data_IF_971516856574
#
_entry.id   IF_971516856574
#
_cell.length_a   1.000
_cell.length_b   1.000
_cell.length_c   1.000
_cell.angle_alpha   90.00
_cell.angle_beta   90.00
_cell.angle_gamma   90.00
#
_symmetry.space_group_name_H-M   'P 1'
#
loop_
_entity.id
_entity.type
_entity.pdbx_description
1 polymer ?
#
# COMPACT_ATOMS: atom_id res chain seq x y z
N UNK A 1 26.92 -1.16 16.67
CA UNK A 1 27.20 -1.71 17.27
C UNK A 1 26.83 -2.78 18.33
N UNK A 2 27.61 -3.34 18.78
CA UNK A 2 27.98 -4.27 19.58
C UNK A 2 27.63 -4.45 20.99
N UNK A 3 26.45 -5.89 21.12
CA UNK A 3 25.63 -5.95 22.45
C UNK A 3 26.08 -6.96 23.10
N UNK A 4 27.02 -6.38 24.43
CA UNK A 4 27.30 -7.41 24.91
C UNK A 4 26.38 -9.09 25.66
N UNK A 5 27.20 -9.96 25.19
CA UNK A 5 26.52 -11.54 25.33
C UNK A 5 26.21 -12.37 27.12
N UNK A 6 26.18 -10.84 27.93
CA UNK A 6 26.40 -11.56 29.40
C UNK A 6 25.26 -11.19 30.15
N UNK A 7 23.87 -10.88 29.34
CA UNK A 7 22.60 -11.02 30.39
C UNK A 7 21.79 -12.03 30.05
N UNK A 8 21.91 -12.50 29.29
CA UNK A 8 20.48 -13.95 28.81
C UNK A 8 21.29 -15.24 30.06
N UNK A 9 22.43 -15.27 30.56
CA UNK A 9 22.92 -16.07 31.75
C UNK A 9 22.20 -16.03 33.10
N UNK A 10 21.87 -14.76 33.06
CA UNK A 10 21.53 -14.58 34.44
C UNK A 10 19.81 -14.67 34.58
N UNK A 11 19.10 -14.71 33.34
CA UNK A 11 17.32 -14.93 33.39
C UNK A 11 17.42 -16.46 32.92
N UNK A 12 18.04 -17.07 32.88
CA UNK A 12 18.33 -18.81 32.60
C UNK A 12 18.30 -19.05 34.09
N UNK A 13 18.86 -18.50 34.59
CA UNK A 13 19.37 -18.98 36.06
C UNK A 13 18.34 -18.80 37.26
N UNK A 14 17.62 -17.86 37.03
CA UNK A 14 16.13 -17.27 38.26
C UNK A 14 15.47 -17.73 37.47
N UNK A 15 15.00 -18.61 36.43
CA UNK A 15 14.02 -19.38 36.01
C UNK A 15 14.18 -21.31 36.49
N UNK A 16 15.14 -21.79 36.95
CA UNK A 16 15.57 -22.83 37.47
C UNK A 16 15.63 -23.04 38.68
N UNK A 17 15.49 -22.05 39.37
CA UNK A 17 14.71 -22.07 40.82
C UNK A 17 13.74 -21.77 41.18
N UNK A 18 12.61 -21.55 40.14
CA UNK A 18 11.17 -21.13 40.41
C UNK A 18 10.51 -22.47 39.83
N UNK A 19 11.09 -23.32 39.14
CA UNK A 19 10.35 -24.69 38.96
C UNK A 19 10.98 -26.24 39.58
N UNK A 20 11.87 -25.86 40.75
CA UNK A 20 12.10 -26.76 41.75
C UNK A 20 11.85 -26.62 43.23
N UNK A 21 10.63 -25.06 43.39
CA UNK A 21 9.78 -25.25 44.37
C UNK A 21 8.30 -25.81 44.13
N UNK A 22 7.68 -26.01 43.28
CA UNK A 22 6.93 -26.59 42.99
C UNK A 22 6.74 -27.62 42.92
N UNK A 23 7.40 -28.60 43.37
CA UNK A 23 7.51 -30.21 43.12
C UNK A 23 7.72 -31.11 44.41
N UNK A 24 7.25 -30.05 45.95
CA UNK A 24 7.46 -30.83 47.35
C UNK A 24 6.01 -29.89 47.78
N UNK A 25 5.17 -30.31 46.69
CA UNK A 25 3.22 -30.03 47.33
C UNK A 25 2.70 -31.31 46.85
N UNK A 26 3.22 -32.74 47.26
CA UNK A 26 2.31 -33.73 47.26
C UNK A 26 3.20 -34.90 48.26
N UNK A 27 2.91 -34.30 49.53
CA UNK A 27 2.79 -35.86 50.65
C UNK A 27 1.95 -35.29 51.71
N UNK A 28 0.55 -36.46 51.07
CA UNK A 28 -0.13 -37.19 53.07
C UNK A 28 -0.72 -35.63 53.63
N UNK A 29 -2.11 -35.77 53.62
CA UNK A 29 -3.09 -35.37 54.36
C UNK A 29 -3.00 -36.65 55.24
N UNK A 30 -3.02 -36.43 56.76
CA UNK A 30 -2.70 -37.56 57.26
C UNK A 30 -3.28 -36.62 58.85
N UNK A 31 -4.49 -36.76 59.20
CA UNK A 31 -4.46 -35.77 60.90
C UNK A 31 -3.37 -36.09 61.89
N UNK A 32 -3.41 -35.01 63.02
CA UNK A 32 -2.39 -34.71 63.23
C UNK A 32 -2.25 -35.39 64.77
N UNK A 33 -1.49 -36.45 64.70
CA UNK A 33 -0.75 -37.21 65.99
C UNK A 33 -0.03 -36.21 66.65
N UNK A 34 -1.02 -35.97 68.14
CA UNK A 34 0.07 -35.53 69.19
C UNK A 34 1.20 -35.53 69.69
N UNK A 35 2.22 -35.06 69.41
CA UNK A 35 3.46 -35.90 69.69
C UNK A 35 3.29 -36.31 71.54
N UNK A 36 3.92 -37.64 71.45
CA UNK A 36 4.33 -38.28 72.47
C UNK A 36 4.37 -37.40 73.83
N UNK A 37 5.03 -35.82 73.55
CA UNK A 37 5.22 -35.27 75.22
C UNK A 37 3.74 -35.04 75.23
N UNK A 38 2.88 -34.63 74.75
CA UNK A 38 1.50 -34.30 74.82
C UNK A 38 0.39 -35.44 75.51
N UNK A 39 0.87 -36.51 75.23
CA UNK A 39 0.25 -37.59 75.75
C UNK A 39 0.25 -38.28 76.83
N UNK A 40 2.06 -37.79 77.21
CA UNK A 40 2.28 -38.24 78.67
C UNK A 40 1.97 -37.76 79.89
N UNK A 41 1.43 -36.41 79.22
CA UNK A 41 1.12 -35.02 80.74
C UNK A 41 -0.53 -35.34 80.57
N UNK A 42 -1.31 -35.86 79.83
CA UNK A 42 -2.49 -36.71 80.07
C UNK A 42 -2.70 -37.79 80.76
N UNK A 43 -1.93 -38.70 80.63
CA UNK A 43 -2.44 -39.96 81.16
C UNK A 43 -1.63 -39.99 83.08
N UNK A 44 -0.71 -39.39 83.09
CA UNK A 44 0.02 -38.70 84.76
C UNK A 44 -1.46 -37.84 85.30
N UNK A 45 -2.25 -37.43 85.04
CA UNK A 45 -3.72 -36.71 85.03
C UNK A 45 -4.80 -37.47 85.88
N UNK A 46 -4.76 -38.64 84.93
CA UNK A 46 -5.93 -39.00 84.96
C UNK A 46 -5.80 -40.39 86.22
N UNK A 47 -4.37 -41.03 86.33
CA UNK A 47 -4.60 -41.97 87.28
C UNK A 47 -4.26 -41.54 88.78
N UNK A 48 -3.93 -40.25 88.94
CA UNK A 48 -3.76 -39.86 90.44
C UNK A 48 -5.23 -39.66 91.18
N UNK A 49 -6.48 -39.71 90.54
CA UNK A 49 -7.44 -39.09 91.16
C UNK A 49 -8.50 -40.65 91.89
N UNK A 50 -8.60 -41.41 91.28
CA UNK A 50 -9.25 -42.70 91.64
C UNK A 50 -8.70 -43.52 92.92
N UNK A 51 -7.69 -43.03 93.15
CA UNK A 51 -6.67 -43.95 93.98
C UNK A 51 -6.90 -43.41 95.61
N UNK A 52 -7.74 -41.83 95.44
CA UNK A 52 -8.18 -41.30 97.11
C UNK A 52 -9.28 -41.20 97.77
N UNK A 53 -9.96 -41.64 96.60
CA UNK A 53 -11.63 -41.72 97.15
C UNK A 53 -11.90 -42.77 97.78
N UNK A 54 -11.56 -43.72 97.61
CA UNK A 54 -12.03 -45.31 98.07
C UNK A 54 -11.43 -45.58 99.28
N UNK A 55 -10.54 -44.50 100.40
CA UNK A 55 -9.82 -44.75 101.60
C UNK A 55 -10.60 -44.21 102.66
N UNK A 56 -11.74 -43.40 101.88
CA UNK A 56 -12.05 -42.34 103.01
C UNK A 56 -13.78 -43.26 103.36
N UNK A 57 -14.18 -43.92 102.28
CA UNK A 57 -15.26 -44.72 102.73
C UNK A 57 -15.14 -45.72 103.77
N UNK A 58 -14.24 -46.37 104.00
CA UNK A 58 -14.24 -47.81 104.75
C UNK A 58 -13.64 -47.38 106.45
N UNK A 59 -13.49 -45.94 106.84
CA UNK A 59 -13.05 -45.24 107.42
C UNK A 59 -14.50 -44.73 108.40
N UNK A 60 -15.64 -44.24 107.58
CA UNK A 60 -16.96 -44.27 108.09
C UNK A 60 -17.76 -45.45 108.70
N UNK A 61 -17.58 -47.00 108.52
CA UNK A 61 -18.28 -47.96 108.35
C UNK A 61 -17.36 -48.42 110.09
N UNK A 62 -16.52 -47.82 109.96
CA UNK A 62 -15.74 -48.28 111.43
C UNK A 62 -16.14 -47.35 112.74
N UNK A 63 -16.65 -45.99 112.51
CA UNK A 63 -17.49 -45.17 113.59
C UNK A 63 -18.69 -45.89 113.78
N UNK A 64 -19.79 -46.50 113.17
CA UNK A 64 -21.06 -46.28 113.29
C UNK A 64 -21.31 -47.28 114.29
N UNK A 65 -20.09 -48.35 115.19
CA UNK A 65 -20.34 -49.32 115.51
C UNK A 65 -19.57 -49.15 117.02
N UNK A 66 -19.98 -48.08 117.77
CA UNK A 66 -19.52 -47.82 118.94
C UNK A 66 -20.08 -46.22 119.42
N UNK A 67 -21.09 -47.37 120.55
CA UNK A 67 -21.53 -46.56 121.22
C UNK A 67 -22.70 -45.59 121.00
N UNK A 68 -24.23 -45.25 121.08
CA UNK A 68 -24.35 -46.25 121.69
C UNK A 68 -23.92 -46.93 123.56
N UNK A 69 -24.92 -46.55 124.56
CA UNK A 69 -24.74 -47.04 126.19
C UNK A 69 -23.26 -46.16 126.46
N UNK A 70 -22.73 -45.11 126.73
CA UNK A 70 -24.43 -44.91 127.81
C UNK A 70 -23.87 -43.17 128.38
N UNK A 71 -24.58 -42.15 129.04
CA UNK A 71 -25.11 -40.78 129.07
C UNK A 71 -24.04 -40.29 128.39
N UNK A 72 -23.96 -39.57 128.02
CA UNK A 72 -23.79 -38.18 127.06
C UNK A 72 -22.07 -38.03 126.33
N UNK A 73 -22.50 -37.16 125.39
CA UNK A 73 -22.17 -36.54 124.31
C UNK A 73 -21.61 -37.24 122.77
N UNK A 74 -22.29 -37.93 122.04
CA UNK A 74 -22.45 -38.08 120.57
C UNK A 74 -21.66 -36.27 120.37
N UNK A 75 -21.30 -34.93 121.02
CA UNK A 75 -20.61 -34.17 120.57
C UNK A 75 -19.11 -34.79 120.36
N UNK A 76 -18.69 -35.92 120.82
CA UNK A 76 -17.06 -35.91 120.00
C UNK A 76 -17.62 -36.78 118.75
N UNK A 77 -18.39 -37.46 118.31
CA UNK A 77 -18.80 -37.76 117.16
C UNK A 77 -19.20 -37.30 115.91
N UNK A 78 -19.98 -36.30 116.16
CA UNK A 78 -20.39 -35.42 115.19
C UNK A 78 -19.32 -34.79 114.96
N UNK A 79 -18.06 -33.90 115.43
CA UNK A 79 -17.03 -33.32 115.17
C UNK A 79 -16.01 -33.75 114.32
N UNK A 80 -15.79 -35.24 114.20
CA UNK A 80 -14.75 -36.18 113.80
C UNK A 80 -15.66 -36.14 112.15
N UNK A 81 -16.99 -36.24 112.00
CA UNK A 81 -17.78 -36.75 110.76
C UNK A 81 -17.55 -35.61 110.33
N UNK A 82 -17.83 -34.33 110.88
CA UNK A 82 -17.84 -32.80 110.14
C UNK A 82 -16.37 -32.92 109.47
N UNK A 83 -15.55 -32.83 109.84
CA UNK A 83 -14.51 -32.22 110.03
C UNK A 83 -13.66 -33.75 108.97
N UNK A 84 -14.27 -34.71 108.48
CA UNK A 84 -13.51 -35.56 107.90
C UNK A 84 -14.15 -35.02 106.23
N UNK A 85 -15.85 -34.39 106.06
CA UNK A 85 -16.25 -33.73 105.13
C UNK A 85 -15.71 -32.71 104.50
N UNK A 86 -15.85 -31.92 105.53
CA UNK A 86 -14.84 -30.80 105.03
C UNK A 86 -13.78 -30.85 104.95
N UNK A 87 -12.59 -31.46 105.41
CA UNK A 87 -11.31 -31.86 104.32
C UNK A 87 -11.62 -32.29 102.94
N UNK A 88 -12.39 -33.73 102.64
CA UNK A 88 -12.74 -33.85 101.22
C UNK A 88 -13.34 -32.71 100.33
N UNK A 89 -14.48 -32.08 100.79
CA UNK A 89 -14.66 -30.65 100.17
C UNK A 89 -13.63 -29.56 99.82
N UNK A 90 -13.23 -29.38 100.55
CA UNK A 90 -11.79 -28.50 100.36
C UNK A 90 -10.68 -29.31 99.22
N UNK A 91 -10.55 -30.48 99.57
CA UNK A 91 -9.70 -30.89 98.42
C UNK A 91 -9.94 -31.00 97.01
N UNK A 92 -11.97 -31.41 96.55
CA UNK A 92 -12.22 -31.17 95.67
C UNK A 92 -12.05 -29.64 95.27
N UNK A 93 -12.20 -28.75 95.51
CA UNK A 93 -12.05 -27.13 95.19
C UNK A 93 -10.92 -27.12 94.57
N UNK A 94 -10.05 -27.33 95.75
CA UNK A 94 -8.22 -27.19 95.30
C UNK A 94 -8.24 -27.60 93.72
N UNK A 95 -8.34 -28.87 93.55
CA UNK A 95 -8.32 -29.31 92.78
C UNK A 95 -9.48 -28.88 91.34
N UNK A 96 -10.46 -28.42 91.75
CA UNK A 96 -11.17 -27.64 90.61
C UNK A 96 -10.82 -26.52 90.00
N UNK A 97 -9.97 -25.67 91.14
CA UNK A 97 -9.29 -24.60 91.20
C UNK A 97 -8.01 -24.70 90.28
N UNK A 98 -7.12 -25.79 90.51
CA UNK A 98 -5.95 -25.34 89.26
C UNK A 98 -6.09 -26.29 88.17
N UNK A 99 -7.47 -27.01 88.14
CA UNK A 99 -7.89 -27.24 86.13
C UNK A 99 -8.57 -26.18 85.73
N UNK A 100 -8.87 -25.03 86.42
CA UNK A 100 -9.53 -23.92 86.12
C UNK A 100 -8.14 -22.87 85.83
N UNK A 101 -7.22 -23.14 86.61
CA UNK A 101 -5.93 -22.07 86.27
C UNK A 101 -5.04 -22.46 85.20
N UNK A 102 -4.78 -24.12 85.30
CA UNK A 102 -4.64 -24.25 83.62
C UNK A 102 -5.07 -23.85 82.63
N UNK A 103 -6.45 -24.47 82.25
CA UNK A 103 -7.45 -24.07 81.59
C UNK A 103 -7.41 -22.41 81.30
N UNK A 104 -7.26 -21.47 81.89
CA UNK A 104 -6.87 -19.85 81.76
C UNK A 104 -5.66 -19.70 80.90
N UNK A 105 -4.61 -20.57 81.19
CA UNK A 105 -3.15 -20.06 80.81
C UNK A 105 -2.81 -20.68 79.48
N UNK A 106 -3.33 -22.25 79.25
CA UNK A 106 -3.47 -22.54 78.15
C UNK A 106 -4.15 -21.42 77.26
N UNK A 107 -5.34 -21.42 77.56
CA UNK A 107 -6.54 -20.02 76.29
C UNK A 107 -5.85 -19.03 76.45
N UNK A 108 -5.30 -18.30 77.13
CA UNK A 108 -3.96 -16.87 77.00
C UNK A 108 -3.07 -17.43 76.14
N UNK A 109 -2.60 -18.41 76.25
CA UNK A 109 -1.39 -19.16 75.32
C UNK A 109 -2.01 -18.96 73.86
N UNK A 110 -2.88 -18.99 73.96
CA UNK A 110 -3.48 -20.09 72.29
C UNK A 110 -3.67 -18.33 71.75
N UNK A 111 -4.26 -17.57 72.42
CA UNK A 111 -4.88 -16.46 71.64
C UNK A 111 -3.82 -15.37 71.70
N UNK A 112 -2.28 -15.28 72.29
CA UNK A 112 -1.00 -14.87 71.76
C UNK A 112 -1.08 -15.61 70.54
N UNK A 113 -0.38 -16.90 70.30
CA UNK A 113 -0.14 -16.84 69.24
C UNK A 113 -1.30 -17.36 68.17
N UNK A 114 -2.41 -17.30 68.28
CA UNK A 114 -3.30 -16.50 67.05
C UNK A 114 -3.61 -15.09 66.90
N UNK A 115 -2.51 -14.02 67.69
CA UNK A 115 -2.58 -12.51 67.14
C UNK A 115 -1.54 -12.75 66.48
N UNK A 116 -0.01 -13.36 66.41
CA UNK A 116 1.10 -13.52 66.13
C UNK A 116 0.97 -13.46 64.48
N UNK A 117 -0.05 -14.99 64.71
CA UNK A 117 -0.28 -15.53 63.32
C UNK A 117 -1.19 -14.52 61.94
N UNK A 118 -1.87 -13.62 62.92
CA UNK A 118 -2.67 -12.85 62.22
C UNK A 118 -1.73 -11.41 61.91
N UNK A 119 -0.81 -11.24 62.48
CA UNK A 119 0.00 -9.96 62.55
C UNK A 119 0.97 -10.32 61.33
N UNK A 120 1.54 -12.02 61.30
CA UNK A 120 2.64 -12.15 60.05
C UNK A 120 1.62 -12.33 58.64
N UNK A 121 0.12 -12.97 58.30
CA UNK A 121 -0.67 -12.67 57.60
C UNK A 121 -1.02 -11.27 57.25
N UNK A 122 -1.11 -10.77 58.08
CA UNK A 122 -1.30 -8.76 57.85
C UNK A 122 -0.02 -8.63 56.80
N UNK A 123 1.32 -8.95 57.48
CA UNK A 123 2.82 -8.05 56.55
C UNK A 123 2.69 -8.89 55.37
N UNK A 124 1.81 -10.01 55.18
CA UNK A 124 2.38 -11.05 53.92
C UNK A 124 1.70 -10.13 53.13
N UNK A 125 -0.17 -10.11 53.20
CA UNK A 125 -0.84 -9.31 52.28
C UNK A 125 -0.27 -7.94 52.04
N UNK A 126 0.37 -7.13 52.57
CA UNK A 126 0.47 -5.75 53.02
C UNK A 126 1.91 -6.20 51.38
N UNK A 127 2.73 -7.04 51.63
CA UNK A 127 3.83 -7.02 50.70
C UNK A 127 3.20 -7.82 49.24
N UNK A 128 2.23 -8.68 49.25
CA UNK A 128 1.98 -8.88 48.18
C UNK A 128 0.99 -7.96 47.33
N UNK A 129 0.17 -6.69 48.13
CA UNK A 129 -0.19 -5.69 47.46
C UNK A 129 0.99 -5.08 47.17
N UNK A 130 1.66 -4.30 47.49
CA UNK A 130 3.20 -3.91 47.17
C UNK A 130 3.53 -3.91 45.95
N UNK A 131 4.16 -5.74 46.22
CA UNK A 131 4.68 -6.39 44.48
C UNK A 131 3.42 -6.04 43.13
N UNK A 132 2.02 -6.21 43.80
CA UNK A 132 1.32 -6.18 42.45
C UNK A 132 1.38 -4.52 42.04
N UNK A 133 1.18 -3.53 42.90
CA UNK A 133 1.31 -2.47 42.85
C UNK A 133 2.79 -1.97 41.90
N UNK A 134 3.53 -2.90 42.35
CA UNK A 134 5.02 -2.46 41.46
C UNK A 134 4.95 -3.19 39.96
N UNK A 135 4.31 -4.17 40.02
CA UNK A 135 4.13 -5.01 38.74
C UNK A 135 3.24 -4.18 37.62
N UNK A 136 2.26 -3.34 38.38
CA UNK A 136 1.33 -2.66 37.60
C UNK A 136 1.77 -1.50 37.10
N UNK A 137 2.59 -0.49 38.21
CA UNK A 137 3.28 0.18 37.66
C UNK A 137 4.45 0.32 36.41
N UNK A 138 5.36 -0.83 36.90
CA UNK A 138 6.40 -1.27 35.53
C UNK A 138 5.42 -1.42 33.96
N UNK A 139 4.52 -2.18 34.40
CA UNK A 139 3.54 -2.23 33.32
C UNK A 139 3.23 -1.30 32.38
N UNK A 140 2.76 -0.15 33.50
CA UNK A 140 2.33 1.24 32.93
C UNK A 140 2.78 2.13 32.06
N UNK A 141 4.55 2.15 33.27
CA UNK A 141 5.85 2.57 32.39
C UNK A 141 5.80 2.27 30.71
N UNK A 142 6.44 0.70 31.10
CA UNK A 142 6.24 0.20 29.50
C UNK A 142 5.37 0.47 28.47
N UNK A 143 4.08 0.28 28.96
CA UNK A 143 3.00 0.65 27.95
C UNK A 143 3.09 1.88 27.35
N UNK A 144 3.24 2.96 28.17
CA UNK A 144 3.71 4.28 27.71
C UNK A 144 4.76 4.69 27.03
N UNK A 145 6.25 4.04 26.92
CA UNK A 145 7.09 3.79 26.22
C UNK A 145 6.86 3.13 24.89
N UNK A 146 6.26 1.95 24.59
CA UNK A 146 5.75 1.19 23.81
C UNK A 146 4.76 2.24 22.92
N UNK A 147 3.62 2.83 23.51
CA UNK A 147 2.67 3.73 22.61
C UNK A 147 3.69 5.07 22.24
N UNK A 148 4.62 5.67 22.79
CA UNK A 148 5.25 6.79 22.25
C UNK A 148 5.97 6.31 21.12
N UNK A 149 7.00 5.22 21.22
CA UNK A 149 7.44 4.79 19.67
C UNK A 149 6.71 4.43 18.86
N UNK A 150 5.64 3.46 19.06
CA UNK A 150 4.22 3.11 18.25
C UNK A 150 4.05 4.58 17.09
N UNK A 151 3.53 5.69 18.43
CA UNK A 151 2.96 6.48 17.48
C UNK A 151 4.15 7.57 16.60
N UNK A 152 5.51 7.60 17.21
CA UNK A 152 6.82 8.10 16.54
C UNK A 152 6.89 7.44 15.14
N UNK A 153 6.98 6.00 15.04
CA UNK A 153 6.99 5.40 14.15
C UNK A 153 5.41 5.49 13.06
N UNK A 154 4.52 5.08 13.45
CA UNK A 154 3.46 5.98 12.92
C UNK A 154 3.27 7.29 12.20
N UNK A 155 3.84 8.28 12.73
CA UNK A 155 3.88 9.65 12.31
C UNK A 155 4.61 9.85 11.33
N UNK A 156 5.92 9.22 11.33
CA UNK A 156 7.49 8.64 10.13
C UNK A 156 7.02 8.26 9.41
N UNK A 157 6.46 6.93 9.50
CA UNK A 157 6.55 6.30 8.26
C UNK A 157 4.63 5.60 8.22
N UNK A 158 3.44 6.24 9.05
CA UNK A 158 2.29 5.97 8.60
C UNK A 158 1.84 6.71 7.42
N UNK A 159 2.61 7.95 7.34
CA UNK A 159 1.82 8.70 6.03
C UNK A 159 2.71 8.03 4.57
N UNK A 160 3.69 7.55 4.70
CA UNK A 160 4.69 6.99 3.80
C UNK A 160 4.06 5.29 2.99
N UNK A 161 3.40 4.60 4.06
CA UNK A 161 2.88 3.20 4.23
C UNK A 161 1.97 3.57 3.46
N UNK A 162 0.59 4.51 4.03
CA UNK A 162 -0.63 4.85 3.33
C UNK A 162 -0.32 5.38 1.66
N UNK A 163 0.73 6.30 1.90
CA UNK A 163 1.20 6.44 0.12
C UNK A 163 1.25 5.62 -0.59
N UNK A 164 1.90 4.79 -0.17
CA UNK A 164 2.50 3.18 -0.87
C UNK A 164 1.28 2.30 -1.03
N UNK A 165 0.45 2.51 -0.02
CA UNK A 165 -0.19 1.55 0.06
C UNK A 165 -1.63 2.04 -1.05
N UNK A 166 -1.85 3.54 -0.84
CA UNK A 166 -2.63 4.09 -2.19
C UNK A 166 -1.90 3.72 -3.87
N UNK A 167 -0.61 3.96 -3.68
CA UNK A 167 -0.02 3.82 -5.11
C UNK A 167 -0.28 2.24 -5.42
N UNK A 168 -0.02 1.13 -4.70
CA UNK A 168 -0.31 -0.01 -5.06
C UNK A 168 -1.71 -0.07 -5.16
N UNK A 169 -2.69 0.41 -4.74
CA UNK A 169 -3.90 0.32 -5.08
C UNK A 169 -4.54 0.61 -6.56
N UNK A 170 -4.05 2.18 -6.96
CA UNK A 170 -3.96 2.91 -8.12
C UNK A 170 -3.34 1.91 -8.98
N UNK A 171 -2.08 1.62 -8.87
CA UNK A 171 -1.68 0.40 -10.05
C UNK A 171 -2.23 -0.59 -9.97
N UNK A 172 -2.62 -1.35 -9.02
CA UNK A 172 -3.68 -2.29 -8.87
C UNK A 172 -4.94 -2.15 -10.07
N UNK A 173 -5.57 -1.19 -9.86
CA UNK A 173 -6.47 -0.64 -10.77
C UNK A 173 -6.06 -0.45 -12.22
N UNK A 174 -4.75 0.28 -12.25
CA UNK A 174 -4.72 0.61 -14.00
C UNK A 174 -3.85 -0.57 -14.51
N UNK A 175 -3.20 -1.81 -13.73
CA UNK A 175 -2.96 -3.07 -14.32
C UNK A 175 -4.45 -3.69 -14.62
N UNK A 176 -5.16 -3.90 -13.55
CA UNK A 176 -6.53 -4.91 -14.47
C UNK A 176 -7.34 -3.66 -15.77
N UNK A 177 -7.39 -2.64 -15.96
CA UNK A 177 -7.66 -1.85 -17.01
C UNK A 177 -6.61 -2.28 -18.01
N UNK A 178 -5.37 -1.97 -17.81
CA UNK A 178 -4.85 -2.46 -18.90
C UNK A 178 -4.66 -3.56 -19.69
N UNK A 179 -4.84 -4.74 -18.63
CA UNK A 179 -5.13 -6.10 -19.16
C UNK A 179 -6.55 -6.10 -19.88
N UNK A 180 -7.57 -5.58 -19.09
CA UNK A 180 -8.93 -5.40 -20.07
C UNK A 180 -8.60 -4.53 -21.13
N UNK A 181 -8.03 -3.68 -21.86
CA UNK A 181 -7.84 -2.87 -22.55
C UNK A 181 -6.84 -3.48 -23.56
N UNK A 182 -5.95 -4.55 -23.25
CA UNK A 182 -5.14 -5.13 -23.74
C UNK A 182 -5.92 -6.86 -24.64
N UNK A 183 -7.13 -6.83 -23.51
CA UNK A 183 -7.70 -8.18 -24.02
C UNK A 183 -8.71 -8.12 -25.41
N UNK A 184 -9.15 -6.54 -25.29
CA UNK A 184 -9.96 -6.16 -25.89
C UNK A 184 -9.82 -6.16 -27.48
N UNK A 185 -8.36 -5.09 -27.63
CA UNK A 185 -7.46 -5.24 -28.64
C UNK A 185 -6.48 -7.00 -29.37
N UNK A 186 -6.81 -7.85 -28.47
CA UNK A 186 -6.59 -9.15 -28.67
C UNK A 186 -7.55 -9.70 -29.47
N UNK A 187 -8.90 -9.67 -29.20
CA UNK A 187 -9.83 -9.99 -29.50
C UNK A 187 -9.95 -9.29 -30.78
N UNK A 188 -10.03 -7.70 -31.02
CA UNK A 188 -10.25 -6.74 -32.22
C UNK A 188 -8.97 -7.83 -32.95
N UNK A 189 -7.60 -7.68 -33.39
CA UNK A 189 -6.89 -8.44 -33.90
C UNK A 189 -7.08 -9.78 -34.11
N UNK A 190 -7.33 -10.47 -33.40
CA UNK A 190 -8.37 -11.69 -34.05
C UNK A 190 -9.30 -11.78 -34.88
N UNK A 191 -10.17 -10.81 -34.44
CA UNK A 191 -11.48 -10.61 -35.64
C UNK A 191 -10.71 -10.23 -37.20
N UNK A 192 -10.16 -9.30 -37.19
CA UNK A 192 -8.66 -8.79 -38.33
C UNK A 192 -8.23 -10.02 -38.82
N UNK A 193 -7.91 -10.68 -37.99
CA UNK A 193 -6.83 -12.07 -38.43
C UNK A 193 -7.43 -12.94 -38.99
N UNK A 194 -8.94 -13.49 -38.48
CA UNK A 194 -9.73 -14.31 -39.06
C UNK A 194 -10.52 -13.81 -40.47
N UNK A 195 -10.55 -12.49 -40.52
CA UNK A 195 -10.94 -11.54 -41.94
C UNK A 195 -9.70 -11.68 -42.83
N UNK A 196 -8.61 -11.65 -42.35
CA UNK A 196 -7.35 -12.14 -43.23
C UNK A 196 -7.32 -13.10 -43.95
N UNK A 197 -7.69 -14.23 -42.71
CA UNK A 197 -7.42 -15.76 -42.67
C UNK A 197 -8.35 -16.02 -44.66
N UNK A 198 -9.49 -15.72 -43.91
CA UNK A 198 -10.90 -15.91 -44.64
C UNK A 198 -10.26 -15.18 -46.31
N UNK A 199 -9.93 -14.05 -46.42
CA UNK A 199 -9.22 -13.39 -48.11
C UNK A 199 -8.06 -14.02 -48.34
N UNK A 200 -7.45 -14.82 -47.45
CA UNK A 200 -6.30 -15.57 -47.74
C UNK A 200 -6.49 -17.53 -48.24
N UNK A 201 -7.88 -17.89 -47.53
CA UNK A 201 -8.41 -19.08 -48.01
C UNK A 201 -9.03 -18.59 -49.32
N UNK A 202 -9.69 -17.80 -49.85
CA UNK A 202 -10.28 -17.14 -50.81
C UNK A 202 -9.25 -16.99 -52.11
N UNK A 203 -7.87 -16.71 -51.46
CA UNK A 203 -6.92 -16.77 -52.62
C UNK A 203 -6.36 -17.60 -52.68
N UNK A 204 -6.13 -19.00 -51.66
CA UNK A 204 -5.77 -20.02 -52.22
C UNK A 204 -6.84 -21.12 -52.91
N UNK A 205 -8.19 -20.86 -52.99
CA UNK A 205 -9.12 -21.39 -53.44
C UNK A 205 -8.62 -20.78 -55.48
N UNK A 206 -8.46 -19.26 -55.43
CA UNK A 206 -8.54 -19.05 -56.74
C UNK A 206 -6.82 -19.35 -57.22
N UNK A 207 -5.92 -19.57 -56.04
CA UNK A 207 -4.37 -20.14 -56.44
C UNK A 207 -4.62 -21.63 -56.98
N UNK A 208 -5.80 -22.51 -56.28
CA UNK A 208 -5.50 -23.78 -56.45
C UNK A 208 -6.32 -24.35 -57.81
N UNK A 209 -7.20 -22.96 -58.15
CA UNK A 209 -7.98 -22.87 -59.40
C UNK A 209 -7.08 -22.30 -60.67
N UNK A 210 -5.97 -21.47 -60.07
CA UNK A 210 -4.90 -20.68 -61.28
C UNK A 210 -3.96 -22.64 -61.75
N UNK A 211 -3.73 -22.68 -60.41
CA UNK A 211 -2.54 -24.63 -60.48
C UNK A 211 -3.33 -25.41 -61.29
N UNK A 212 -4.46 -25.75 -61.10
CA UNK A 212 -4.98 -26.61 -62.02
C UNK A 212 -4.95 -26.15 -63.42
N UNK A 213 -5.81 -24.98 -63.68
CA UNK A 213 -5.35 -24.28 -65.24
C UNK A 213 -3.66 -24.46 -66.06
N UNK A 214 -3.13 -24.60 -64.73
CA UNK A 214 -1.67 -24.55 -65.35
C UNK A 214 -0.99 -25.79 -65.61
N UNK A 215 -1.45 -26.91 -64.67
CA UNK A 215 -1.42 -28.44 -65.14
C UNK A 215 -1.98 -29.09 -65.78
N UNK A 216 -2.89 -28.38 -66.74
CA UNK A 216 -3.97 -28.57 -68.28
C UNK A 216 -2.84 -28.14 -69.57
N UNK A 217 -1.97 -26.99 -68.99
CA UNK A 217 -1.25 -26.47 -69.92
C UNK A 217 -0.03 -27.14 -69.98
N UNK A 218 -0.23 -28.64 -70.70
CA UNK A 218 0.95 -29.64 -69.98
C UNK A 218 2.22 -29.71 -71.18
N UNK A 219 3.35 -29.07 -71.15
CA UNK A 219 4.39 -29.47 -72.09
C UNK A 219 6.14 -29.22 -71.32
N UNK A 220 6.40 -28.66 -70.17
CA UNK A 220 7.08 -28.29 -69.65
C UNK A 220 7.72 -28.70 -68.57
N UNK A 221 9.04 -29.10 -68.25
CA UNK A 221 9.50 -29.82 -66.92
C UNK A 221 8.77 -28.53 -65.43
N UNK A 222 8.44 -29.34 -64.45
CA UNK A 222 7.69 -28.63 -63.16
C UNK A 222 8.87 -27.06 -62.53
N UNK A 223 10.00 -27.79 -62.52
CA UNK A 223 10.36 -27.10 -61.87
C UNK A 223 11.28 -25.71 -62.15
N UNK A 224 11.21 -25.44 -63.57
CA UNK A 224 11.39 -24.71 -63.92
C UNK A 224 10.55 -23.64 -64.54
N UNK A 225 9.08 -24.34 -64.39
CA UNK A 225 7.54 -23.71 -64.33
C UNK A 225 7.72 -22.70 -63.07
N UNK A 226 7.56 -23.67 -61.95
CA UNK A 226 7.74 -22.87 -60.31
C UNK A 226 8.38 -21.61 -59.97
N UNK A 227 9.41 -21.93 -61.08
CA UNK A 227 10.68 -20.60 -61.01
C UNK A 227 9.66 -19.57 -61.52
N UNK A 228 9.26 -19.89 -63.10
CA UNK A 228 8.53 -18.57 -63.78
C UNK A 228 7.54 -18.09 -63.31
N UNK A 229 6.83 -18.86 -62.85
CA UNK A 229 5.41 -18.82 -62.03
C UNK A 229 5.78 -17.25 -60.99
N UNK A 230 6.84 -18.37 -60.14
CA UNK A 230 7.07 -17.20 -58.66
C UNK A 230 7.76 -16.02 -58.99
N UNK A 231 8.40 -15.85 -60.53
CA UNK A 231 8.87 -14.55 -60.86
C UNK A 231 7.86 -13.83 -62.03
N UNK A 232 6.99 -14.44 -62.28
CA UNK A 232 5.41 -13.18 -62.85
C UNK A 232 4.83 -13.29 -61.26
N UNK A 233 4.05 -13.98 -60.62
CA UNK A 233 3.36 -13.56 -59.76
C UNK A 233 4.23 -12.53 -59.55
N UNK A 234 5.84 -12.62 -58.37
CA UNK A 234 6.35 -11.00 -58.11
C UNK A 234 6.41 -10.04 -58.81
N UNK A 235 6.48 -10.16 -60.49
CA UNK A 235 6.32 -9.27 -61.10
C UNK A 235 5.22 -8.50 -61.01
N UNK A 236 4.23 -9.51 -60.80
CA UNK A 236 2.48 -9.00 -61.24
C UNK A 236 2.00 -7.82 -59.85
N UNK A 237 2.44 -8.72 -58.35
CA UNK A 237 2.12 -8.22 -57.68
C UNK A 237 2.83 -6.98 -57.30
N UNK A 238 4.14 -6.51 -57.74
CA UNK A 238 5.38 -4.95 -57.66
C UNK A 238 4.28 -4.18 -58.84
N UNK A 239 3.76 -4.71 -59.98
CA UNK A 239 3.28 -3.96 -60.68
C UNK A 239 1.62 -3.28 -60.25
N UNK A 240 1.39 -3.71 -59.44
CA UNK A 240 -0.38 -3.57 -58.96
C UNK A 240 -0.09 -2.99 -57.66
N UNK A 241 0.76 -3.02 -56.60
CA UNK A 241 1.30 -2.15 -55.94
C UNK A 241 1.46 -0.62 -56.19
N UNK A 242 2.34 -0.89 -57.39
CA UNK A 242 2.99 0.55 -58.03
C UNK A 242 1.56 0.82 -58.47
N UNK A 243 0.51 0.58 -59.07
CA UNK A 243 -0.47 1.12 -59.50
C UNK A 243 -1.25 1.63 -58.43
N UNK A 244 -1.43 0.76 -57.20
CA UNK A 244 -2.31 1.58 -56.18
C UNK A 244 -1.56 2.62 -55.65
N UNK A 245 -0.27 2.82 -55.25
CA UNK A 245 0.15 3.84 -54.93
C UNK A 245 0.21 4.94 -55.95
N UNK A 246 -0.29 5.48 -57.17
CA UNK A 246 0.28 6.10 -58.12
C UNK A 246 -1.45 6.31 -57.71
N UNK A 247 -2.57 5.10 -57.71
CA UNK A 247 -3.76 6.18 -57.32
C UNK A 247 -4.25 6.59 -55.77
N UNK A 248 -3.73 6.54 -54.77
CA UNK A 248 -3.05 6.65 -53.43
C UNK A 248 -2.45 8.19 -53.71
N UNK A 249 -1.79 8.53 -54.32
CA UNK A 249 -1.21 9.51 -54.57
C UNK A 249 -1.84 10.86 -55.47
N UNK A 250 -2.98 10.20 -56.33
CA UNK A 250 -3.77 11.11 -57.07
C UNK A 250 -5.20 11.37 -55.95
N UNK A 251 -5.26 10.33 -55.54
CA UNK A 251 -6.21 11.07 -54.31
C UNK A 251 -5.65 11.83 -53.03
N UNK A 252 -4.88 11.72 -53.02
CA UNK A 252 -4.20 12.80 -51.63
C UNK A 252 -4.16 14.10 -52.54
N UNK A 253 -3.98 14.30 -54.02
CA UNK A 253 -3.62 15.65 -54.53
C UNK A 253 -4.88 16.16 -54.56
N UNK A 254 -6.06 15.01 -54.71
CA UNK A 254 -7.56 15.25 -54.76
C UNK A 254 -8.13 16.19 -53.62
N UNK A 255 -7.07 15.83 -52.39
CA UNK A 255 -7.68 15.52 -51.39
C UNK A 255 -8.57 15.10 -50.40
N UNK A 256 -9.11 13.64 -51.02
CA UNK A 256 -9.96 12.57 -50.49
C UNK A 256 -8.60 11.57 -49.77
N UNK A 257 -8.23 12.41 -48.49
CA UNK A 257 -7.95 11.99 -47.57
C UNK A 257 -8.18 10.34 -46.92
N UNK A 258 -9.76 10.01 -46.70
CA UNK A 258 -10.31 8.97 -46.64
C UNK A 258 -9.99 7.47 -47.96
N UNK A 259 -10.12 8.01 -48.64
CA UNK A 259 -10.28 7.01 -49.46
C UNK A 259 -8.26 6.88 -50.01
N UNK A 260 -7.68 8.03 -49.69
CA UNK A 260 -6.52 7.76 -49.82
C UNK A 260 -5.61 6.74 -48.93
N UNK A 261 -6.22 6.97 -47.62
CA UNK A 261 -5.84 6.26 -46.25
C UNK A 261 -6.07 4.56 -46.71
N UNK A 262 -7.32 4.45 -47.13
CA UNK A 262 -7.54 2.46 -47.35
C UNK A 262 -6.60 2.21 -48.55
N UNK A 263 -6.07 3.24 -49.55
CA UNK A 263 -5.66 2.63 -50.60
C UNK A 263 -4.01 2.15 -49.96
N UNK A 264 -3.60 3.52 -49.05
CA UNK A 264 -2.07 3.36 -48.08
C UNK A 264 -2.32 1.72 -47.05
N UNK A 265 -3.44 1.85 -46.78
CA UNK A 265 -4.27 0.38 -45.68
C UNK A 265 -3.59 -0.98 -46.76
N UNK A 266 -4.46 -0.83 -47.49
CA UNK A 266 -3.86 -2.37 -48.46
C UNK A 266 -2.69 -2.01 -48.96
N UNK A 267 -1.59 -1.32 -48.90
CA UNK A 267 -0.20 -1.73 -49.70
C UNK A 267 0.44 -2.15 -48.14
N UNK A 268 -0.09 -1.47 -46.69
CA UNK A 268 0.62 -1.65 -45.77
C UNK A 268 0.23 -3.29 -45.54
N UNK A 269 -1.00 -3.76 -45.85
CA UNK A 269 -1.15 -5.53 -45.35
C UNK A 269 -0.19 -6.22 -47.12
N UNK A 270 -0.16 -5.79 -48.22
CA UNK A 270 0.34 -6.49 -49.21
C UNK A 270 1.67 -6.51 -49.09
N UNK A 271 2.70 -5.03 -48.05
CA UNK A 271 4.10 -5.42 -47.73
C UNK A 271 4.39 -4.70 -46.41
N UNK A 272 3.89 -5.46 -45.40
CA UNK A 272 4.26 -5.14 -44.12
C UNK A 272 5.53 -4.42 -43.20
N UNK A 273 6.87 -4.40 -44.26
CA UNK A 273 7.81 -4.09 -43.77
C UNK A 273 8.20 -3.03 -44.31
N UNK A 274 7.53 -2.32 -45.43
CA UNK A 274 7.22 -0.93 -46.20
C UNK A 274 7.22 0.03 -45.09
N UNK A 275 7.73 0.55 -44.60
CA UNK A 275 7.68 1.92 -43.79
C UNK A 275 7.42 2.84 -44.27
N UNK A 276 6.93 3.25 -45.57
CA UNK A 276 6.93 4.67 -46.40
C UNK A 276 5.24 4.10 -46.51
N UNK A 277 4.78 3.39 -46.76
CA UNK A 277 3.39 2.42 -46.79
C UNK A 277 2.57 3.15 -45.35
N UNK A 278 3.15 2.59 -44.23
CA UNK A 278 2.92 3.14 -43.01
C UNK A 278 2.56 4.51 -42.50
N UNK A 279 3.90 4.80 -43.11
CA UNK A 279 4.21 6.55 -42.77
C UNK A 279 2.16 7.11 -43.95
N UNK A 280 2.56 6.91 -44.80
CA UNK A 280 1.58 8.08 -45.87
C UNK A 280 0.32 7.23 -45.22
N UNK A 281 -0.42 5.84 -44.67
CA UNK A 281 -1.45 5.73 -44.18
C UNK A 281 -1.19 6.14 -43.09
N UNK A 282 -0.49 6.64 -41.82
CA UNK A 282 -0.49 7.00 -40.82
C UNK A 282 -1.05 9.02 -40.99
N UNK A 283 -0.61 9.37 -42.22
CA UNK A 283 -0.34 10.78 -42.75
C UNK A 283 -1.59 10.97 -43.06
N UNK A 284 -2.42 10.13 -44.18
CA UNK A 284 -3.66 10.23 -44.76
C UNK A 284 -5.09 10.09 -43.50
N UNK A 285 -4.89 9.46 -43.08
CA UNK A 285 -5.68 8.51 -41.73
C UNK A 285 -5.91 10.44 -41.08
N UNK A 286 -4.82 10.64 -40.42
CA UNK A 286 -4.57 11.92 -39.84
C UNK A 286 -5.39 13.08 -40.27
N UNK A 287 -4.88 13.55 -41.65
CA UNK A 287 -5.25 14.29 -42.65
C UNK A 287 -6.86 14.58 -42.51
N UNK A 288 -7.19 12.74 -42.79
CA UNK A 288 -8.82 12.72 -42.94
C UNK A 288 -9.37 12.90 -41.42
N UNK A 289 -8.94 12.87 -40.47
CA UNK A 289 -9.70 12.92 -38.89
C UNK A 289 -9.57 14.55 -38.81
N UNK A 290 -8.29 15.39 -39.22
CA UNK A 290 -8.38 16.70 -39.36
C UNK A 290 -9.52 17.38 -39.86
N UNK A 291 -10.31 16.76 -40.71
CA UNK A 291 -11.21 17.85 -42.04
C UNK A 291 -12.19 17.67 -41.16
N UNK A 292 -12.43 16.11 -40.35
CA UNK A 292 -13.94 15.92 -39.83
C UNK A 292 -13.99 16.16 -38.26
N UNK A 293 -13.56 17.26 -37.68
CA UNK A 293 -13.53 17.82 -36.36
C UNK A 293 -14.55 17.92 -35.52
N UNK A 294 -15.57 17.90 -35.93
CA UNK A 294 -16.81 17.37 -35.42
C UNK A 294 -17.43 15.85 -35.00
N UNK A 295 -16.27 14.53 -35.40
CA UNK A 295 -17.17 13.42 -34.58
C UNK A 295 -15.58 13.05 -34.19
N UNK A 296 -16.06 11.97 -33.28
CA UNK A 296 -15.46 11.62 -31.93
C UNK A 296 -14.32 10.39 -32.82
N UNK A 297 -13.28 10.79 -33.27
CA UNK A 297 -12.33 10.16 -33.66
C UNK A 297 -11.42 9.38 -32.77
N UNK A 298 -11.31 9.49 -31.42
CA UNK A 298 -10.63 8.42 -30.90
C UNK A 298 -9.94 7.00 -31.34
N UNK A 299 -10.83 6.54 -31.34
CA UNK A 299 -10.31 4.99 -32.29
C UNK A 299 -9.35 5.20 -33.36
N UNK A 300 -10.10 6.26 -34.49
CA UNK A 300 -8.96 6.75 -35.34
C UNK A 300 -7.63 7.32 -35.16
N UNK A 301 -7.35 8.37 -34.18
CA UNK A 301 -6.10 8.46 -33.92
C UNK A 301 -5.32 7.70 -33.29
N UNK A 302 -5.61 6.26 -32.50
CA UNK A 302 -5.08 5.35 -31.95
C UNK A 302 -4.71 4.97 -32.99
N UNK A 303 -4.89 4.73 -34.05
CA UNK A 303 -4.61 4.05 -35.38
C UNK A 303 -3.63 4.63 -36.01
N UNK A 304 -3.50 6.06 -36.05
CA UNK A 304 -3.04 6.91 -36.45
C UNK A 304 -1.32 6.85 -35.59
N UNK A 305 -1.76 6.19 -34.40
CA UNK A 305 -0.49 6.30 -33.50
C UNK A 305 -0.01 5.21 -33.52
N UNK A 306 -0.75 3.89 -34.02
CA UNK A 306 -0.36 2.41 -34.62
C UNK A 306 0.71 2.31 -35.07
N UNK A 307 0.28 3.05 -36.66
CA UNK A 307 0.72 3.11 -37.17
C UNK A 307 2.05 4.05 -37.65
N UNK A 308 2.38 5.32 -37.35
CA UNK A 308 3.27 5.73 -36.62
C UNK A 308 4.57 5.08 -36.14
N UNK A 309 4.16 4.08 -34.97
CA UNK A 309 4.79 3.46 -34.35
C UNK A 309 5.68 2.45 -34.87
N UNK A 310 4.91 1.50 -35.50
CA UNK A 310 5.17 1.06 -36.91
C UNK A 310 6.28 1.19 -38.35
N UNK A 311 6.14 2.70 -38.18
CA UNK A 311 7.14 3.21 -38.93
C UNK A 311 8.54 3.63 -38.05
N UNK A 312 8.80 3.59 -36.66
CA UNK A 312 9.98 3.93 -36.16
C UNK A 312 10.41 2.43 -35.74
N UNK A 313 9.76 1.66 -35.90
CA UNK A 313 10.23 0.25 -35.81
C UNK A 313 10.97 -0.53 -36.89
N UNK A 314 10.23 -0.09 -38.12
CA UNK A 314 10.69 -0.09 -39.82
C UNK A 314 11.59 0.61 -40.09
N UNK A 315 12.02 2.05 -39.87
CA UNK A 315 12.84 2.84 -40.19
C UNK A 315 12.99 3.75 -38.70
N UNK A 316 13.73 3.18 -38.25
CA UNK A 316 14.57 4.16 -36.61
C UNK A 316 14.94 5.07 -36.82
N UNK A 317 15.38 5.53 -38.33
CA UNK A 317 16.09 6.86 -38.91
C UNK A 317 14.94 8.22 -38.98
N UNK A 318 13.57 7.37 -39.05
CA UNK A 318 12.67 8.54 -39.74
C UNK A 318 12.55 9.86 -38.50
N UNK A 319 12.87 10.66 -38.40
CA UNK A 319 12.99 11.83 -37.24
C UNK A 319 11.02 12.21 -37.14
N UNK A 320 10.73 12.20 -38.83
CA UNK A 320 9.11 13.04 -38.80
C UNK A 320 8.08 11.66 -37.94
N UNK A 321 8.36 10.37 -38.17
CA UNK A 321 7.52 9.74 -37.65
C UNK A 321 7.61 9.75 -35.69
N UNK A 322 8.79 9.56 -34.94
CA UNK A 322 8.60 10.36 -33.94
C UNK A 322 8.60 11.98 -33.65
N UNK A 323 8.69 12.67 -34.39
CA UNK A 323 7.82 13.99 -34.05
C UNK A 323 6.63 14.05 -34.49
N UNK A 324 6.08 13.32 -35.01
CA UNK A 324 4.73 13.38 -35.31
C UNK A 324 3.74 12.33 -34.13
N UNK A 325 4.79 11.15 -34.09
CA UNK A 325 4.28 10.22 -32.82
C UNK A 325 4.13 10.99 -31.26
N UNK A 326 5.11 12.08 -30.95
CA UNK A 326 5.63 12.93 -30.32
C UNK A 326 4.17 13.93 -29.97
N UNK A 327 3.48 14.36 -30.99
CA UNK A 327 2.58 14.88 -31.01
C UNK A 327 1.00 14.63 -30.33
N UNK A 328 0.69 13.23 -31.16
CA UNK A 328 -0.29 12.29 -31.31
C UNK A 328 -0.21 12.14 -29.76
N UNK A 329 0.96 11.29 -29.03
CA UNK A 329 0.97 11.07 -28.00
C UNK A 329 0.67 12.01 -26.50
N UNK A 330 1.33 13.39 -26.88
CA UNK A 330 0.58 14.76 -26.29
C UNK A 330 -0.58 14.96 -26.18
N UNK A 331 -1.58 14.99 -27.31
CA UNK A 331 -2.91 15.52 -27.51
C UNK A 331 -3.71 14.04 -26.99
N UNK A 332 -2.99 12.83 -27.03
CA UNK A 332 -3.68 11.69 -26.17
C UNK A 332 -3.83 11.67 -24.40
N UNK A 333 -2.80 12.12 -24.15
CA UNK A 333 -2.44 12.97 -23.05
C UNK A 333 -3.74 13.67 -22.03
N UNK A 334 -3.78 14.56 -23.08
CA UNK A 334 -4.99 15.33 -22.46
C UNK A 334 -6.03 14.69 -22.16
N UNK A 335 -6.35 13.92 -23.00
CA UNK A 335 -7.84 12.86 -23.02
C UNK A 335 -8.17 12.17 -22.49
N UNK A 336 -6.45 11.51 -21.15
CA UNK A 336 -6.51 11.24 -19.84
C UNK A 336 -6.58 11.52 -18.99
N UNK A 337 -6.28 10.92 -17.47
CA UNK A 337 -6.17 11.46 -16.44
C UNK A 337 -4.98 10.29 -15.51
N UNK A 338 -4.36 10.61 -14.09
CA UNK A 338 -3.86 10.02 -13.82
C UNK A 338 -2.79 9.47 -13.84
N UNK A 339 -2.11 8.18 -13.87
CA UNK A 339 -0.84 7.63 -14.41
C UNK A 339 -1.06 7.31 -15.50
N UNK A 340 -2.23 7.14 -16.49
CA UNK A 340 -2.19 6.86 -17.60
C UNK A 340 -1.83 8.53 -18.22
N UNK A 341 -1.98 9.29 -17.79
CA UNK A 341 -1.79 10.66 -18.64
C UNK A 341 -0.13 11.13 -18.34
N UNK A 342 0.71 10.65 -17.30
CA UNK A 342 1.77 10.91 -16.78
C UNK A 342 2.51 10.08 -17.73
N UNK A 343 2.60 8.98 -18.11
CA UNK A 343 3.19 7.62 -18.67
C UNK A 343 2.72 8.37 -20.63
N UNK A 344 1.90 8.82 -21.01
CA UNK A 344 1.30 9.08 -22.21
C UNK A 344 2.73 10.50 -22.35
N UNK A 345 2.29 11.23 -21.51
CA UNK A 345 3.56 12.49 -21.46
C UNK A 345 4.52 12.18 -21.36
N UNK A 346 5.24 10.95 -20.99
CA UNK A 346 6.76 11.07 -20.69
C UNK A 346 7.17 10.16 -22.38
N UNK A 347 6.20 9.20 -22.67
CA UNK A 347 6.25 8.19 -24.07
C UNK A 347 6.97 9.99 -25.15
N UNK A 348 5.57 10.99 -25.03
CA UNK A 348 5.74 11.88 -25.98
C UNK A 348 6.84 12.42 -26.11
N UNK A 349 7.50 12.64 -24.86
CA UNK A 349 8.97 13.49 -24.40
C UNK A 349 9.54 13.08 -25.11
N UNK A 350 9.49 11.40 -24.97
CA UNK A 350 10.85 10.07 -25.28
C UNK A 350 10.42 10.83 -26.66
N UNK A 351 9.69 10.61 -27.39
CA UNK A 351 9.55 10.74 -29.29
C UNK A 351 10.21 11.86 -29.41
N UNK A 352 9.88 12.96 -28.83
CA UNK A 352 10.40 14.53 -29.50
C UNK A 352 11.97 14.21 -29.28
N UNK A 353 12.87 13.65 -28.23
CA UNK A 353 13.85 13.76 -27.64
C UNK A 353 14.67 12.88 -29.06
N UNK A 354 14.10 11.75 -29.36
CA UNK A 354 14.27 10.63 -30.41
C UNK A 354 14.29 11.66 -31.81
N UNK A 355 13.25 12.24 -31.68
CA UNK A 355 13.00 13.15 -33.53
C UNK A 355 14.38 14.12 -33.40
N UNK A 356 14.93 15.06 -32.28
CA UNK A 356 15.72 15.74 -31.72
C UNK A 356 17.46 15.17 -32.41
N UNK A 357 17.26 13.83 -31.71
CA UNK A 357 18.99 13.69 -31.94
C UNK A 357 19.16 13.10 -33.13
N UNK A 358 17.78 12.81 -34.00
CA UNK A 358 18.05 12.61 -35.67
C UNK A 358 17.79 14.12 -36.67
N UNK A 359 17.14 15.31 -35.85
CA UNK A 359 17.21 16.10 -36.59
C UNK A 359 17.50 17.64 -35.78
N UNK A 360 18.38 17.49 -35.32
CA UNK A 360 18.97 18.35 -33.82
C UNK A 360 18.69 20.13 -34.31
N UNK A 361 18.71 20.27 -35.71
CA UNK A 361 18.41 21.77 -36.06
C UNK A 361 16.75 22.14 -36.69
N UNK A 362 15.90 21.16 -36.29
CA UNK A 362 14.70 21.44 -36.31
C UNK A 362 13.95 22.09 -35.57
N UNK A 363 13.74 23.56 -34.78
CA UNK A 363 13.08 23.93 -34.17
C UNK A 363 11.83 23.79 -33.86
N UNK A 364 11.19 23.01 -34.45
CA UNK A 364 9.59 22.64 -34.55
C UNK A 364 9.28 21.56 -33.44
N UNK A 365 10.49 20.48 -33.35
CA UNK A 365 10.68 19.54 -32.69
C UNK A 365 10.74 19.88 -31.32
N UNK A 366 11.29 20.96 -31.05
CA UNK A 366 12.04 21.57 -29.31
C UNK A 366 10.84 22.62 -29.33
N UNK A 367 10.46 23.05 -29.71
CA UNK A 367 8.86 24.17 -29.71
C UNK A 367 7.58 22.85 -29.25
N UNK A 368 7.42 22.30 -29.69
CA UNK A 368 6.19 21.22 -29.79
C UNK A 368 6.95 20.42 -28.44
N UNK A 369 7.67 20.36 -28.29
CA UNK A 369 8.58 18.90 -26.98
C UNK A 369 8.12 20.40 -25.68
N UNK A 370 8.54 21.15 -25.68
CA UNK A 370 8.28 22.29 -24.94
C UNK A 370 6.42 22.72 -24.35
N UNK A 371 5.61 22.97 -25.67
CA UNK A 371 4.45 22.65 -25.37
C UNK A 371 3.99 21.19 -24.68
N UNK A 372 4.26 20.29 -24.81
CA UNK A 372 4.21 19.00 -24.36
C UNK A 372 4.88 19.12 -22.74
N UNK A 373 5.56 19.34 -22.50
CA UNK A 373 5.92 19.96 -21.00
C UNK A 373 5.37 20.84 -20.06
N UNK A 374 5.05 21.93 -20.93
CA UNK A 374 3.78 23.36 -20.35
C UNK A 374 2.26 22.46 -20.04
N UNK A 375 1.85 21.41 -20.87
CA UNK A 375 0.38 20.62 -20.36
C UNK A 375 0.92 19.81 -19.10
N UNK A 376 1.90 19.08 -19.54
CA UNK A 376 2.71 18.00 -18.47
C UNK A 376 2.78 18.68 -17.10
N UNK A 377 3.32 19.74 -16.78
CA UNK A 377 3.48 20.62 -15.74
C UNK A 377 2.58 21.03 -14.88
N UNK A 378 0.97 21.67 -15.98
CA UNK A 378 -0.11 22.01 -15.45
C UNK A 378 -0.68 20.93 -14.71
N UNK A 379 -0.54 18.95 -14.80
CA UNK A 379 -1.22 17.96 -14.54
C UNK A 379 -0.28 17.41 -13.22
N UNK A 380 0.99 18.43 -12.62
CA UNK A 380 1.70 18.14 -11.22
C UNK A 380 2.15 19.55 -10.23
N UNK A 381 2.45 18.79 -9.09
CA UNK A 381 2.30 19.85 -8.03
C UNK A 381 3.79 19.84 -7.90
N UNK A 382 4.48 20.77 -7.10
CA UNK A 382 5.11 21.06 -5.95
C UNK A 382 6.76 21.24 -7.04
N UNK A 383 7.88 20.29 -6.61
CA UNK A 383 9.25 19.74 -6.87
C UNK A 383 8.90 19.51 -8.30
N UNK A 384 7.77 18.24 -8.45
CA UNK A 384 7.90 17.69 -10.19
C UNK A 384 7.21 18.48 -11.01
N UNK A 385 6.59 19.89 -11.04
CA UNK A 385 5.76 20.56 -11.51
C UNK A 385 7.06 21.38 -11.86
N UNK A 386 7.83 22.17 -10.72
CA UNK A 386 9.33 23.04 -11.03
C UNK A 386 10.08 22.49 -11.89
N UNK A 387 10.28 20.99 -11.65
CA UNK A 387 11.15 20.15 -12.49
C UNK A 387 10.93 20.49 -13.81
N UNK A 388 9.86 20.40 -14.09
CA UNK A 388 8.93 20.21 -15.34
C UNK A 388 8.91 21.64 -16.39
N UNK A 389 8.99 22.88 -15.67
CA UNK A 389 8.94 23.71 -15.95
C UNK A 389 10.40 24.19 -16.42
N UNK A 390 11.61 23.54 -15.75
CA UNK A 390 12.49 23.88 -16.25
C UNK A 390 12.96 22.91 -17.34
N UNK A 391 12.48 21.48 -17.06
CA UNK A 391 12.94 21.27 -18.75
C UNK A 391 11.81 21.71 -19.97
N UNK A 392 10.85 22.46 -19.85
CA UNK A 392 9.98 23.14 -20.90
C UNK A 392 11.24 24.09 -21.26
N UNK A 393 11.30 24.72 -20.33
CA UNK A 393 12.50 26.21 -20.57
C UNK A 393 13.89 26.32 -21.26
N UNK A 394 14.47 24.35 -21.14
CA UNK A 394 15.34 24.29 -21.61
C UNK A 394 15.34 24.09 -23.33
N UNK A 395 14.19 23.22 -23.57
CA UNK A 395 13.96 23.05 -24.85
C UNK A 395 13.07 24.54 -25.82
N UNK A 396 12.62 24.87 -24.91
CA UNK A 396 11.90 25.72 -25.33
C UNK A 396 13.05 27.33 -25.89
N UNK A 397 14.53 27.45 -25.21
CA UNK A 397 15.27 28.14 -25.22
C UNK A 397 15.93 27.45 -26.75
N UNK A 398 16.06 26.45 -26.64
CA UNK A 398 16.69 25.32 -27.73
C UNK A 398 15.85 25.98 -28.93
N UNK A 399 14.06 25.98 -29.11
CA UNK A 399 14.09 26.42 -30.28
C UNK A 399 14.04 27.79 -30.14
N UNK A 400 14.32 28.58 -29.54
CA UNK A 400 14.01 30.17 -30.05
C UNK A 400 15.35 29.97 -30.39
N UNK A 401 16.66 29.61 -29.89
CA UNK A 401 18.26 29.65 -31.16
C UNK A 401 18.23 29.42 -32.38
N UNK A 402 17.22 28.58 -32.39
CA UNK A 402 17.14 28.42 -34.20
C UNK A 402 15.93 29.33 -34.80
N UNK A 403 15.13 29.81 -33.84
CA UNK A 403 14.28 30.60 -34.73
C UNK A 403 13.80 31.53 -33.50
N UNK A 404 14.23 32.59 -33.96
CA UNK A 404 14.11 33.40 -32.56
C UNK A 404 12.76 34.12 -32.38
N UNK A 405 12.02 34.11 -33.51
CA UNK A 405 10.79 34.51 -33.81
C UNK A 405 9.21 34.08 -32.71
N UNK A 406 10.17 32.49 -32.32
CA UNK A 406 8.93 31.71 -32.08
C UNK A 406 8.90 31.62 -30.40
N UNK A 407 8.42 32.92 -29.82
CA UNK A 407 8.57 32.98 -28.45
C UNK A 407 7.18 33.08 -27.29
N UNK A 408 5.73 32.70 -28.18
CA UNK A 408 4.73 32.38 -27.49
C UNK A 408 4.44 31.67 -26.56
N UNK A 409 5.20 30.29 -26.77
CA UNK A 409 5.38 29.45 -25.43
C UNK A 409 6.07 29.42 -24.48
N UNK A 410 6.99 30.46 -24.76
CA UNK A 410 8.25 30.95 -23.84
C UNK A 410 7.17 31.81 -22.56
N UNK A 411 6.36 32.84 -23.48
CA UNK A 411 5.51 33.51 -22.78
C UNK A 411 4.89 32.92 -21.90
N UNK A 412 3.95 32.02 -22.06
CA UNK A 412 3.57 30.37 -21.20
C UNK A 412 4.06 30.03 -20.10
N UNK A 413 5.66 29.65 -20.75
CA UNK A 413 6.09 28.92 -19.76
C UNK A 413 6.11 30.49 -18.33
N UNK A 414 6.60 31.54 -19.08
CA UNK A 414 6.99 32.87 -17.92
C UNK A 414 5.91 32.97 -17.01
N UNK A 415 4.56 32.59 -17.45
CA UNK A 415 3.12 33.15 -16.98
C UNK A 415 2.86 31.90 -15.87
N UNK A 416 3.28 30.65 -16.01
CA UNK A 416 2.98 29.52 -15.30
C UNK A 416 4.25 29.51 -14.25
N UNK A 417 5.05 30.43 -14.27
CA UNK A 417 6.47 30.69 -13.23
C UNK A 417 6.04 32.00 -12.29
N UNK A 418 4.92 32.99 -12.85
CA UNK A 418 4.65 34.07 -11.85
C UNK A 418 5.66 35.63 -12.59
N UNK A 419 6.32 34.90 -13.50
CA UNK A 419 7.10 36.21 -14.14
C UNK A 419 6.75 37.12 -15.18
N UNK A 420 5.25 37.46 -14.63
CA UNK A 420 4.46 38.27 -15.96
C UNK A 420 5.07 39.48 -16.75
N UNK A 421 6.05 39.97 -16.14
CA UNK A 421 6.87 41.43 -16.71
C UNK A 421 7.36 40.67 -18.20
N UNK A 422 7.63 39.41 -18.15
CA UNK A 422 8.54 38.68 -18.69
C UNK A 422 7.67 37.82 -19.82
N UNK A 423 6.93 37.41 -19.38
CA UNK A 423 5.68 36.95 -20.07
C UNK A 423 5.12 37.97 -21.61
N UNK A 424 4.78 39.08 -20.92
CA UNK A 424 4.45 40.10 -21.74
C UNK A 424 5.79 40.58 -22.80
N UNK A 425 7.00 40.74 -22.38
CA UNK A 425 7.70 40.96 -23.28
C UNK A 425 7.84 40.06 -24.04
N UNK A 426 7.45 38.36 -24.30
CA UNK A 426 7.70 37.27 -25.11
C UNK A 426 6.31 37.49 -25.60
N UNK A 427 5.10 37.95 -25.60
CA UNK A 427 3.90 37.91 -25.93
C UNK A 427 4.26 39.26 -27.18
N UNK A 428 4.80 40.38 -26.32
CA UNK A 428 4.91 41.44 -27.66
C UNK A 428 6.04 41.39 -28.78
N UNK A 429 6.83 40.18 -28.69
CA UNK A 429 7.73 39.37 -29.78
C UNK A 429 6.78 39.11 -30.39
N UNK A 430 5.85 38.07 -30.01
CA UNK A 430 5.63 36.95 -30.63
C UNK A 430 4.48 38.06 -31.74
N UNK A 431 3.70 38.68 -31.10
CA UNK A 431 3.03 39.85 -31.64
C UNK A 431 3.53 40.86 -33.06
N UNK A 432 4.81 41.26 -33.01
CA UNK A 432 5.53 41.81 -33.73
C UNK A 432 6.12 40.67 -35.03
N UNK A 433 6.81 39.98 -34.37
CA UNK A 433 6.83 38.56 -35.37
C UNK A 433 5.73 38.04 -35.82
N UNK A 434 4.45 37.82 -35.83
CA UNK A 434 3.14 37.67 -36.32
C UNK A 434 2.96 35.83 -35.69
N UNK A 435 3.79 35.69 -35.09
CA UNK A 435 3.93 34.19 -34.45
C UNK A 435 2.72 34.18 -33.20
N UNK A 436 1.87 35.50 -32.73
CA UNK A 436 1.02 35.27 -31.65
C UNK A 436 -0.32 34.65 -32.26
N UNK A 437 -1.09 33.49 -31.61
CA UNK A 437 -1.78 33.54 -31.94
C UNK A 437 -3.18 34.08 -31.50
N UNK A 438 -4.66 33.75 -32.28
CA UNK A 438 -5.51 34.83 -32.87
C UNK A 438 -6.32 35.15 -30.86
N UNK A 439 -7.20 35.70 -30.96
CA UNK A 439 -7.38 36.34 -29.78
C UNK A 439 -8.20 35.61 -29.13
N UNK A 440 -9.30 34.86 -29.83
CA UNK A 440 -10.23 33.31 -29.23
C UNK A 440 -8.96 32.36 -28.64
N UNK A 441 -7.87 32.12 -29.45
CA UNK A 441 -6.79 31.10 -28.76
C UNK A 441 -6.46 31.89 -27.04
N UNK A 442 -5.99 32.91 -27.64
CA UNK A 442 -5.38 33.43 -26.56
C UNK A 442 -6.24 33.78 -25.48
N UNK A 443 -7.35 33.71 -25.37
CA UNK A 443 -8.49 33.34 -24.25
C UNK A 443 -9.11 32.24 -23.55
N UNK A 444 -8.51 31.23 -24.40
CA UNK A 444 -8.47 29.82 -24.16
C UNK A 444 -7.69 28.96 -23.26
N UNK A 445 -5.93 29.89 -23.62
CA UNK A 445 -5.04 29.00 -22.98
C UNK A 445 -4.81 29.27 -21.62
N UNK A 446 -5.08 28.14 -20.72
CA UNK A 446 -5.23 27.96 -19.57
C UNK A 446 -3.65 28.36 -18.88
N UNK A 447 -2.17 28.41 -19.78
CA UNK A 447 -1.21 29.08 -19.69
C UNK A 447 -1.35 30.75 -19.58
N UNK A 448 -2.00 30.96 -19.90
CA UNK A 448 -2.40 32.82 -19.69
C UNK A 448 -3.58 33.13 -18.50
N UNK A 449 -4.25 32.03 -18.27
CA UNK A 449 -5.30 32.23 -17.38
C UNK A 449 -5.02 33.75 -16.27
N UNK A 450 -3.68 33.34 -15.78
CA UNK A 450 -3.24 34.58 -14.73
C UNK A 450 -2.74 35.59 -15.28
N UNK A 451 -3.21 35.94 -16.83
CA UNK A 451 -2.43 37.10 -17.32
C UNK A 451 -4.08 38.12 -17.57
N UNK A 452 -5.25 37.08 -17.41
CA UNK A 452 -6.52 37.78 -18.16
C UNK A 452 -7.38 39.42 -17.05
N UNK A 453 -6.61 39.32 -16.18
CA UNK A 453 -6.69 40.19 -15.20
C UNK A 453 -6.09 41.01 -15.28
N UNK A 454 -4.92 41.49 -15.78
CA UNK A 454 -4.12 42.36 -15.77
C UNK A 454 -4.71 43.79 -17.60
N UNK A 455 -4.70 44.64 -16.68
CA UNK A 455 -4.94 45.73 -18.63
C UNK A 455 -4.57 45.44 -19.19
N UNK A 456 -2.88 45.04 -19.41
CA UNK A 456 -2.05 45.02 -20.44
C UNK A 456 -2.18 44.61 -21.23
N UNK A 457 -3.24 42.65 -20.60
CA UNK A 457 -3.11 41.58 -21.67
C UNK A 457 -4.70 42.05 -22.15
N UNK A 458 -5.35 42.44 -21.54
CA UNK A 458 -6.85 42.74 -22.00
C UNK A 458 -7.05 43.72 -23.39
N UNK A 459 -5.96 44.57 -22.98
CA UNK A 459 -4.93 46.14 -24.05
C UNK A 459 -5.04 44.75 -25.55
N UNK A 460 -3.89 44.04 -25.18
CA UNK A 460 -3.44 43.21 -26.15
C UNK A 460 -4.25 41.98 -26.77
N UNK A 461 -5.74 41.51 -26.00
CA UNK A 461 -6.35 40.70 -26.59
C UNK A 461 -7.62 42.01 -27.37
N UNK A 462 -7.87 43.26 -27.20
CA UNK A 462 -8.74 43.98 -27.65
C UNK A 462 -7.69 44.45 -29.12
N UNK A 463 -6.77 44.54 -29.31
CA UNK A 463 -5.88 44.57 -30.58
C UNK A 463 -5.84 43.74 -31.16
N UNK A 464 -5.29 42.31 -30.66
CA UNK A 464 -5.30 41.12 -31.91
C UNK A 464 -7.08 41.13 -32.07
N UNK A 465 -7.70 41.47 -31.85
CA UNK A 465 -9.61 40.98 -32.04
C UNK A 465 -9.77 42.09 -33.06
N UNK A 466 -8.85 43.54 -33.18
CA UNK A 466 -9.20 44.78 -34.07
C UNK A 466 -8.65 44.11 -35.72
N UNK A 467 -7.60 43.10 -35.66
CA UNK A 467 -6.65 43.04 -36.80
C UNK A 467 -7.48 42.25 -37.82
N UNK A 468 -7.37 42.91 -39.04
CA UNK A 468 -8.32 42.13 -40.20
C UNK A 468 -8.08 40.80 -40.62
N UNK A 469 -8.46 39.88 -40.21
CA UNK A 469 -8.02 38.30 -40.87
C UNK A 469 -7.07 38.45 -42.13
N UNK A 470 -5.94 37.75 -41.73
CA UNK A 470 -5.07 37.76 -42.55
C UNK A 470 -4.85 37.53 -44.37
N UNK A 471 -6.02 37.88 -44.61
CA UNK A 471 -6.65 37.01 -45.91
C UNK A 471 -5.64 36.58 -46.99
N UNK A 472 -5.50 35.24 -47.36
CA UNK A 472 -4.65 34.89 -48.42
C UNK A 472 -3.84 35.53 -49.28
N UNK A 473 -3.07 35.89 -49.08
CA UNK A 473 -2.13 37.30 -50.81
C UNK A 473 -1.74 35.97 -51.25
N UNK A 474 -2.77 35.10 -52.22
CA UNK A 474 -2.20 34.50 -53.30
C UNK A 474 -1.25 35.42 -53.91
N UNK A 475 0.42 34.92 -54.21
CA UNK A 475 1.28 35.74 -55.20
C UNK A 475 1.99 34.49 -54.86
#
# INVERSE_FOLDING_TARGET
>A
MSIPRTRYHFILATMLIFISASAIADTSSSSPVFTAEQQLVLEKYTHGIDSKVGDVSNKLVLLEQKIDADNDAQTIKDNAKQAALDSQLALYKQESETKNTSLTLTREALEISQRSVDLWLGFLSLLLAAATFFVWRMRATIQQEWDKQKNQISAEHGAAIQDIDRSKEVLTREVKECLIEARERIKELREELNHARSINGDIGKIHDKAEATLISAKDNTPEQIDDVIRKNKAKADESAQSALVAIAMELEQGSDWEAASNRWLVLTELSPSNADYWFNYAYALYKSIQLKKSENNTNRLNLVCDAYRRVTVLDPSSHVAFYSLGILLGERANNLKGVKQQVCFKESVEMYYKASILSPNDADIYYHCGTVFLKWARTLENDFRDSTLLEAENVLFRALKLKPEKTYNLACLKTLQGEFEEARSFLEIAKVSGDLPDSEHLRADLDLENLHKLSWFQDLLAEVSELPESGDTVC
#
